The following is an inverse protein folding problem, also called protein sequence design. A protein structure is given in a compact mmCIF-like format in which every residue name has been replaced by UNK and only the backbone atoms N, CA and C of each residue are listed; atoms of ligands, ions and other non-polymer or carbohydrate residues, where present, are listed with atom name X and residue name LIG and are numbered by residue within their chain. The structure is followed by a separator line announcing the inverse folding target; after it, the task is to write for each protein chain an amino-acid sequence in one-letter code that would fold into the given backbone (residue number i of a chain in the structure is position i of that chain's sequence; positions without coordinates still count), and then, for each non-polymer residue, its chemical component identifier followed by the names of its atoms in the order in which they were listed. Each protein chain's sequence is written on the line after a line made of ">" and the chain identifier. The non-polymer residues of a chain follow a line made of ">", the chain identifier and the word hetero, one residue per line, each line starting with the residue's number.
data_IF_015248073838
#
_entry.id   IF_015248073838
#
_cell.length_a   1.000
_cell.length_b   1.000
_cell.length_c   1.000
_cell.angle_alpha   90.00
_cell.angle_beta   90.00
_cell.angle_gamma   90.00
#
_symmetry.space_group_name_H-M   'P 1'
#
loop_
_entity.id
_entity.type
_entity.pdbx_description
1 polymer ?
#
# COMPACT_ATOMS: atom_id res chain seq x y z
N UNK A 1 50.52 29.19 4.88
CA UNK A 1 51.02 30.19 5.56
C UNK A 1 50.31 30.68 6.40
N UNK A 2 51.41 31.76 7.48
CA UNK A 2 51.24 32.15 8.61
C UNK A 2 50.30 33.06 7.74
N UNK A 3 48.92 33.80 8.48
CA UNK A 3 48.38 35.65 7.99
C UNK A 3 49.58 36.28 8.16
N UNK A 4 49.81 37.35 6.94
CA UNK A 4 50.21 38.46 7.31
C UNK A 4 49.89 39.57 8.20
N UNK A 5 48.96 39.53 8.63
CA UNK A 5 48.15 40.63 9.25
C UNK A 5 47.15 40.22 10.01
N UNK A 6 47.85 39.33 11.39
CA UNK A 6 46.92 38.67 12.53
C UNK A 6 45.94 39.91 12.93
N UNK A 7 46.24 41.20 12.93
CA UNK A 7 45.25 42.26 13.65
C UNK A 7 43.59 42.16 12.79
N UNK A 8 43.51 41.35 11.28
CA UNK A 8 42.03 41.43 10.75
C UNK A 8 41.61 39.91 10.93
N UNK A 9 42.51 39.26 11.47
CA UNK A 9 41.75 37.82 12.29
C UNK A 9 40.17 38.93 13.61
N UNK A 10 39.10 37.71 13.23
CA UNK A 10 38.15 37.91 14.37
C UNK A 10 38.45 37.95 15.62
N UNK A 11 39.44 37.11 16.32
CA UNK A 11 40.23 37.22 17.57
C UNK A 11 41.07 37.34 17.46
N UNK A 12 42.19 39.01 17.91
CA UNK A 12 43.70 38.66 18.01
C UNK A 12 44.27 39.21 19.48
N UNK A 13 44.80 38.76 20.27
CA UNK A 13 45.62 39.35 21.38
C UNK A 13 47.21 39.67 21.54
N UNK A 14 47.91 40.61 21.72
CA UNK A 14 49.14 41.38 21.92
C UNK A 14 49.68 41.29 23.08
N UNK A 15 50.44 40.33 23.45
CA UNK A 15 51.53 40.13 24.29
C UNK A 15 52.83 40.67 24.64
N UNK A 16 53.56 41.51 25.94
CA UNK A 16 55.01 41.31 25.44
C UNK A 16 55.73 40.36 26.09
N UNK A 17 56.47 39.77 25.26
CA UNK A 17 57.27 38.60 26.61
C UNK A 17 58.98 39.13 26.66
N UNK A 18 59.94 39.46 27.94
CA UNK A 18 60.51 39.82 28.51
C UNK A 18 62.18 38.79 28.10
N UNK A 19 61.82 37.66 27.51
CA UNK A 19 62.30 36.55 26.69
C UNK A 19 63.57 36.49 25.52
N UNK A 20 64.24 35.56 25.21
CA UNK A 20 64.59 35.42 23.38
C UNK A 20 63.27 34.91 23.02
N UNK A 21 63.28 35.54 22.14
CA UNK A 21 61.99 34.78 20.90
C UNK A 21 61.80 33.56 20.45
N UNK A 22 62.62 32.31 20.58
CA UNK A 22 62.88 31.44 20.44
C UNK A 22 62.44 30.42 21.33
N UNK A 23 62.47 31.04 22.88
CA UNK A 23 61.64 30.09 23.90
C UNK A 23 60.09 31.07 24.00
N UNK A 24 59.76 31.82 23.28
CA UNK A 24 58.37 32.46 23.43
C UNK A 24 57.36 30.86 22.23
N UNK A 25 58.34 30.96 21.05
CA UNK A 25 58.05 30.10 20.06
C UNK A 25 57.95 28.66 20.50
N UNK A 26 59.09 28.32 21.62
CA UNK A 26 59.07 27.13 21.96
C UNK A 26 57.68 26.72 22.55
N UNK A 27 57.81 27.66 23.96
CA UNK A 27 56.55 27.42 25.05
C UNK A 27 55.31 27.87 23.82
N UNK A 28 54.99 28.41 22.76
CA UNK A 28 53.71 28.39 22.32
C UNK A 28 53.50 27.34 21.55
N UNK A 29 54.12 26.63 21.00
CA UNK A 29 54.73 25.09 20.78
C UNK A 29 53.94 24.03 21.37
N UNK A 30 54.82 24.19 22.67
CA UNK A 30 54.14 22.85 23.67
C UNK A 30 52.90 23.29 23.85
N UNK A 31 52.45 24.56 24.32
CA UNK A 31 50.88 24.81 24.63
C UNK A 31 49.94 24.69 23.58
N UNK A 32 50.86 24.96 22.55
CA UNK A 32 49.42 24.32 21.17
C UNK A 32 49.37 22.64 21.64
N UNK A 33 50.30 21.95 21.68
CA UNK A 33 50.87 19.94 21.80
C UNK A 33 49.73 19.53 22.57
N UNK A 34 50.08 20.55 24.14
CA UNK A 34 49.28 19.86 25.34
C UNK A 34 48.07 19.77 24.66
N UNK A 35 47.16 21.13 24.19
CA UNK A 35 46.02 21.10 23.46
C UNK A 35 45.43 20.26 22.62
N UNK A 36 46.28 19.19 22.50
CA UNK A 36 46.00 18.39 20.77
C UNK A 36 45.89 19.13 19.65
N UNK A 37 46.67 20.33 19.57
CA UNK A 37 46.64 20.69 17.77
C UNK A 37 48.01 20.08 17.21
N UNK A 38 47.04 20.12 16.21
CA UNK A 38 48.48 19.74 14.79
C UNK A 38 49.41 21.37 15.05
N UNK A 39 50.67 21.04 15.04
CA UNK A 39 51.51 21.92 15.02
C UNK A 39 52.39 22.27 14.16
N UNK A 40 52.40 23.55 13.13
CA UNK A 40 53.13 23.45 12.04
C UNK A 40 54.26 24.74 12.23
N UNK A 41 55.66 24.89 11.65
CA UNK A 41 56.68 26.26 11.97
C UNK A 41 56.60 26.55 10.92
N UNK A 42 56.20 27.83 10.38
CA UNK A 42 56.85 27.97 9.04
C UNK A 42 58.43 28.83 8.67
N UNK A 43 58.30 29.54 9.43
CA UNK A 43 59.85 30.48 9.37
C UNK A 43 60.55 30.37 10.97
N UNK A 44 61.32 30.99 11.26
CA UNK A 44 61.79 31.04 12.58
C UNK A 44 61.28 32.39 13.26
N UNK A 45 60.38 32.94 13.22
CA UNK A 45 58.74 34.01 13.79
C UNK A 45 57.83 33.37 13.93
N UNK A 46 57.19 32.51 13.24
CA UNK A 46 55.91 32.11 13.23
C UNK A 46 55.38 30.47 13.83
N UNK A 47 54.37 30.29 14.73
CA UNK A 47 54.02 28.64 14.54
C UNK A 47 52.29 29.28 14.61
N UNK A 48 52.10 27.38 13.91
CA UNK A 48 49.98 27.91 13.79
C UNK A 48 49.85 26.02 14.24
N UNK A 49 48.71 26.35 15.16
CA UNK A 49 48.08 25.03 15.35
C UNK A 49 47.18 25.18 14.45
N UNK A 50 46.88 23.83 14.34
CA UNK A 50 45.15 23.35 13.61
C UNK A 50 44.61 22.62 14.01
N UNK A 51 43.10 22.46 14.59
CA UNK A 51 42.64 21.36 15.69
C UNK A 51 41.19 21.32 14.84
N UNK A 52 40.16 20.18 15.12
CA UNK A 52 39.25 20.08 14.36
C UNK A 52 39.30 19.04 12.89
N UNK A 53 40.09 18.36 12.77
CA UNK A 53 40.21 17.23 11.11
C UNK A 53 39.45 16.83 11.39
N UNK A 54 38.49 16.06 12.17
CA UNK A 54 37.56 14.96 12.35
C UNK A 54 36.54 15.92 11.85
N UNK A 55 36.09 17.16 12.11
CA UNK A 55 34.86 18.28 11.12
C UNK A 55 35.22 18.15 10.07
N UNK A 56 35.79 18.13 9.21
CA UNK A 56 35.92 18.54 8.20
C UNK A 56 35.87 17.47 7.58
N UNK A 57 36.67 16.29 8.06
CA UNK A 57 36.37 14.65 7.32
C UNK A 57 34.66 13.85 7.74
N UNK A 58 34.38 14.58 9.31
CA UNK A 58 32.62 14.06 8.90
C UNK A 58 32.13 14.83 7.78
N UNK A 59 32.81 16.37 7.80
CA UNK A 59 31.71 16.78 6.67
C UNK A 59 32.06 15.94 5.26
N UNK A 60 32.95 15.80 4.56
CA UNK A 60 33.07 15.17 3.56
C UNK A 60 32.13 13.39 3.42
N UNK A 61 32.33 13.16 4.32
CA UNK A 61 31.99 12.13 4.77
C UNK A 61 30.26 11.96 4.99
N UNK A 62 29.55 13.24 5.48
CA UNK A 62 28.45 13.47 4.88
C UNK A 62 28.21 13.72 3.76
N UNK A 63 28.45 14.07 3.10
CA UNK A 63 27.99 14.82 1.35
C UNK A 63 28.40 13.94 0.46
N UNK A 64 29.74 12.54 0.52
CA UNK A 64 29.77 11.74 0.13
C UNK A 64 28.30 10.73 0.47
N UNK A 65 28.08 10.16 1.56
CA UNK A 65 26.95 9.51 1.78
C UNK A 65 25.82 10.22 1.11
N UNK A 66 25.00 11.36 1.38
CA UNK A 66 24.32 12.09 0.33
C UNK A 66 24.35 11.95 -0.76
N UNK A 67 25.51 11.87 -1.88
CA UNK A 67 25.49 11.83 -2.86
C UNK A 67 25.43 10.37 -3.06
N UNK A 68 25.89 9.33 -2.48
CA UNK A 68 25.22 7.97 -2.81
C UNK A 68 24.33 7.72 -2.34
N UNK A 69 23.29 8.15 -1.53
CA UNK A 69 22.04 8.23 -1.23
C UNK A 69 20.87 8.83 -2.43
N UNK A 70 21.48 10.14 -3.03
CA UNK A 70 21.01 10.35 -3.71
C UNK A 70 20.99 9.66 -5.35
N UNK A 71 22.29 8.95 -5.67
CA UNK A 71 22.18 8.09 -6.76
C UNK A 71 21.37 6.94 -6.60
N UNK A 72 21.10 6.08 -5.56
CA UNK A 72 20.52 5.34 -4.92
C UNK A 72 19.50 5.50 -4.93
N UNK A 73 18.35 6.12 -4.87
CA UNK A 73 17.03 6.70 -4.97
C UNK A 73 16.54 6.82 -6.57
N UNK A 74 17.75 7.55 -7.33
CA UNK A 74 17.63 8.17 -8.69
C UNK A 74 17.83 6.82 -9.19
N UNK A 75 18.70 5.56 -9.01
CA UNK A 75 18.73 4.20 -9.62
C UNK A 75 17.27 3.23 -9.05
N UNK A 76 16.64 3.42 -8.36
CA UNK A 76 15.75 2.77 -7.78
C UNK A 76 14.09 3.12 -8.67
N UNK A 77 14.75 4.61 -8.71
CA UNK A 77 13.12 5.40 -9.09
C UNK A 77 13.49 5.10 -10.97
N UNK A 78 14.87 4.92 -11.40
CA UNK A 78 14.88 4.60 -13.01
C UNK A 78 14.47 3.22 -13.35
N UNK A 79 14.80 1.93 -12.57
CA UNK A 79 14.75 0.70 -12.35
C UNK A 79 13.90 -0.09 -11.85
N UNK A 80 13.55 0.31 -10.79
CA UNK A 80 12.26 0.38 -9.78
C UNK A 80 10.85 -0.16 -10.42
N UNK A 81 10.51 -0.85 -10.21
CA UNK A 81 8.88 -1.07 -10.47
C UNK A 81 7.88 -1.55 -9.39
N UNK A 82 6.38 -1.56 -9.40
CA UNK A 82 5.59 -2.15 -8.33
C UNK A 82 4.54 -1.83 -8.79
N UNK A 83 3.89 -3.68 -8.44
CA UNK A 83 2.41 -3.39 -9.04
C UNK A 83 1.79 -3.95 -7.67
N UNK A 84 0.65 -3.52 -7.73
CA UNK A 84 -0.59 -3.81 -6.93
C UNK A 84 -1.50 -4.69 -6.91
N UNK A 85 -1.84 -5.83 -6.72
CA UNK A 85 -2.63 -6.70 -6.68
C UNK A 85 -3.94 -7.35 -5.78
N UNK A 86 -5.41 -7.40 -5.76
CA UNK A 86 -6.21 -7.98 -5.65
C UNK A 86 -6.29 -9.09 -5.70
N UNK A 87 -6.40 -10.51 -4.44
CA UNK A 87 -6.56 -11.96 -5.19
C UNK A 87 -7.44 -12.43 -4.43
N UNK A 88 -9.01 -12.60 -4.43
CA UNK A 88 -9.62 -13.82 -4.00
C UNK A 88 -9.33 -15.10 -3.24
N UNK A 89 -9.84 -15.55 -2.61
CA UNK A 89 -9.50 -16.96 -2.13
C UNK A 89 -10.02 -17.72 -3.69
N UNK A 90 -9.47 -18.51 -3.85
CA UNK A 90 -9.35 -19.74 -4.80
C UNK A 90 -8.98 -18.98 -5.83
N UNK A 91 -8.71 -17.67 -6.61
CA UNK A 91 -8.47 -17.09 -7.32
C UNK A 91 -6.64 -17.15 -7.95
N UNK A 92 -6.27 -16.92 -9.13
CA UNK A 92 -5.19 -16.97 -9.20
C UNK A 92 -4.67 -15.78 -9.88
N UNK A 93 -4.00 -15.06 -9.95
CA UNK A 93 -3.30 -14.00 -10.16
C UNK A 93 -1.67 -14.26 -10.93
N UNK A 94 -1.49 -13.41 -12.53
CA UNK A 94 -0.54 -13.95 -13.15
C UNK A 94 -0.45 -12.82 -12.84
N UNK A 95 1.86 -12.87 -12.96
CA UNK A 95 2.35 -11.55 -13.05
C UNK A 95 2.59 -10.93 -14.65
N UNK A 96 1.77 -10.21 -15.11
CA UNK A 96 1.34 -9.68 -16.65
C UNK A 96 0.96 -7.97 -15.97
N UNK A 97 1.52 -7.14 -16.67
CA UNK A 97 1.28 -5.76 -16.56
C UNK A 97 -0.23 -5.72 -16.60
N UNK A 98 -1.33 -6.25 -17.45
CA UNK A 98 -2.80 -5.83 -16.97
C UNK A 98 -3.74 -6.76 -16.07
N UNK A 99 -3.05 -7.50 -15.44
CA UNK A 99 -3.61 -8.27 -13.80
C UNK A 99 -3.93 -7.31 -12.93
N UNK A 100 -2.57 -6.28 -12.56
CA UNK A 100 -2.40 -5.30 -11.71
C UNK A 100 -3.31 -4.37 -11.86
N UNK A 101 -3.93 -4.35 -10.27
CA UNK A 101 -5.15 -2.69 -10.35
C UNK A 101 -4.32 -1.88 -10.23
N UNK A 102 -2.81 -1.46 -10.03
CA UNK A 102 -2.01 -0.63 -10.25
C UNK A 102 -0.81 -0.63 -10.41
N UNK A 103 -0.03 0.01 -11.39
CA UNK A 103 1.46 -0.17 -11.60
C UNK A 103 2.18 0.73 -11.78
N UNK A 104 2.78 1.18 -10.84
CA UNK A 104 4.14 1.82 -10.59
C UNK A 104 5.32 1.96 -11.34
N UNK A 105 6.24 1.97 -12.27
CA UNK A 105 7.02 1.93 -12.99
C UNK A 105 8.37 2.89 -12.92
N UNK A 106 9.27 2.55 -13.26
CA UNK A 106 10.57 3.49 -13.98
C UNK A 106 10.87 3.16 -14.99
N UNK A 107 11.12 4.56 -15.93
CA UNK A 107 11.52 4.84 -17.34
C UNK A 107 12.28 3.64 -18.43
N UNK A 108 12.71 2.83 -17.15
CA UNK A 108 14.21 2.23 -18.02
C UNK A 108 13.17 0.68 -17.66
N UNK A 109 11.98 0.49 -17.39
CA UNK A 109 11.44 -0.42 -17.21
C UNK A 109 10.56 -1.29 -18.22
N UNK A 110 10.75 -2.26 -18.80
CA UNK A 110 9.93 -2.56 -19.76
C UNK A 110 8.60 -3.82 -19.17
N UNK A 111 7.51 -3.07 -18.89
CA UNK A 111 6.32 -3.61 -18.31
C UNK A 111 6.01 -5.00 -18.81
N UNK A 112 6.30 -5.43 -20.27
CA UNK A 112 6.02 -7.27 -20.40
C UNK A 112 7.31 -7.72 -20.56
N UNK A 113 8.62 -7.33 -19.73
CA UNK A 113 9.48 -8.15 -19.07
C UNK A 113 9.41 -8.26 -17.42
N UNK A 114 8.08 -8.80 -17.05
CA UNK A 114 8.05 -8.88 -15.65
C UNK A 114 8.39 -10.24 -15.55
N UNK A 115 9.17 -10.39 -14.29
CA UNK A 115 9.06 -11.97 -13.63
C UNK A 115 7.78 -12.81 -13.97
N UNK A 116 7.29 -13.88 -14.73
CA UNK A 116 6.23 -14.62 -15.18
C UNK A 116 5.82 -15.90 -14.49
N UNK A 117 5.17 -15.55 -12.99
CA UNK A 117 4.80 -16.35 -11.95
C UNK A 117 3.29 -15.97 -11.55
N UNK A 118 2.85 -16.77 -11.18
CA UNK A 118 1.36 -17.15 -10.73
C UNK A 118 1.60 -17.43 -9.44
N UNK A 119 0.27 -16.43 -8.51
CA UNK A 119 -0.17 -16.95 -7.46
C UNK A 119 -1.74 -17.11 -7.30
N UNK A 120 -2.26 -18.43 -6.64
CA UNK A 120 -3.04 -18.74 -6.37
C UNK A 120 -3.20 -18.16 -5.06
N UNK A 121 -4.51 -17.51 -4.30
CA UNK A 121 -4.60 -17.53 -3.01
C UNK A 121 -5.52 -18.65 -2.66
N UNK A 122 -5.07 -19.59 -1.86
CA UNK A 122 -5.69 -21.20 -1.54
C UNK A 122 -6.80 -20.42 -0.08
N UNK A 123 -6.36 -19.79 1.08
CA UNK A 123 -7.14 -19.05 2.28
C UNK A 123 -6.47 -17.81 2.63
N UNK A 124 -6.57 -17.05 2.90
CA UNK A 124 -6.53 -16.01 4.07
C UNK A 124 -7.28 -16.24 5.47
N UNK A 125 -6.13 -16.42 5.96
CA UNK A 125 -6.75 -16.14 7.86
C UNK A 125 -6.44 -15.22 8.63
N UNK A 126 -7.51 -14.88 8.86
CA UNK A 126 -7.16 -13.30 9.67
C UNK A 126 -7.72 -12.87 10.96
N UNK A 127 -6.90 -12.68 11.55
CA UNK A 127 -7.62 -12.67 12.94
C UNK A 127 -7.89 -11.48 13.71
N UNK A 128 -8.52 -11.21 14.57
CA UNK A 128 -9.42 -9.79 15.74
C UNK A 128 -9.08 -10.79 16.74
N UNK A 129 -8.76 -9.15 17.67
CA UNK A 129 -9.11 -9.12 19.31
C UNK A 129 -10.41 -9.36 19.25
N UNK A 130 -11.00 -9.93 20.28
CA UNK A 130 -12.25 -10.58 20.18
C UNK A 130 -12.80 -10.04 21.85
N UNK A 131 -11.43 -9.85 23.09
CA UNK A 131 -11.11 -9.68 24.70
C UNK A 131 -12.68 -8.43 24.67
N UNK A 132 -13.79 -8.64 24.94
CA UNK A 132 -14.96 -7.34 25.64
C UNK A 132 -14.73 -6.72 26.23
N UNK A 133 -14.70 -5.40 26.00
CA UNK A 133 -14.17 -4.31 26.58
C UNK A 133 -12.57 -3.43 26.75
N UNK A 134 -11.90 -4.88 26.23
CA UNK A 134 -10.65 -4.07 26.01
C UNK A 134 -10.37 -2.92 24.71
N UNK A 135 -9.40 -2.17 25.41
CA UNK A 135 -8.84 -1.10 24.30
C UNK A 135 -8.55 -1.66 23.28
N UNK A 136 -8.61 -2.71 22.75
CA UNK A 136 -8.12 -3.47 22.21
C UNK A 136 -8.61 -4.20 20.67
N UNK A 137 -10.30 -4.30 21.46
CA UNK A 137 -11.34 -4.65 20.91
C UNK A 137 -11.40 -4.24 19.48
N UNK A 138 -11.54 -5.48 18.39
CA UNK A 138 -11.22 -5.36 16.82
C UNK A 138 -10.33 -5.32 16.41
N UNK A 139 -8.95 -5.09 17.29
CA UNK A 139 -7.92 -4.78 16.77
C UNK A 139 -7.42 -5.96 15.91
N UNK A 140 -6.73 -6.06 14.96
CA UNK A 140 -5.89 -7.22 13.70
C UNK A 140 -4.88 -7.31 14.61
N UNK A 141 -4.67 -9.35 14.59
CA UNK A 141 -3.86 -9.84 15.02
C UNK A 141 -3.04 -10.53 14.64
N UNK A 142 -2.93 -10.98 13.53
CA UNK A 142 -2.33 -11.41 12.66
C UNK A 142 -2.76 -11.42 11.04
N UNK A 143 -2.48 -12.19 10.09
CA UNK A 143 -2.72 -12.02 8.48
C UNK A 143 -1.48 -13.10 7.86
N UNK A 144 -2.14 -14.27 7.62
CA UNK A 144 -1.51 -15.59 7.09
C UNK A 144 -2.09 -15.71 5.44
N UNK A 145 -1.40 -15.43 4.32
CA UNK A 145 -2.11 -15.87 2.94
C UNK A 145 -1.12 -17.04 3.25
N UNK A 146 -2.42 -18.32 2.79
CA UNK A 146 -1.73 -19.73 2.08
C UNK A 146 -1.91 -19.91 0.39
N UNK A 147 -0.90 -19.81 -0.12
CA UNK A 147 -0.83 -19.86 -1.26
C UNK A 147 -0.32 -20.48 -1.96
N UNK A 148 -0.43 -21.07 -3.26
CA UNK A 148 -0.53 -22.49 -4.21
C UNK A 148 0.51 -21.36 -5.56
N UNK A 149 2.29 -21.40 -5.53
CA UNK A 149 2.85 -20.57 -6.66
C UNK A 149 2.93 -21.35 -7.81
N UNK A 150 3.30 -20.67 -8.61
CA UNK A 150 4.41 -21.50 -9.91
C UNK A 150 5.23 -20.24 -10.51
N UNK A 151 6.66 -20.64 -9.88
CA UNK A 151 7.57 -19.66 -10.44
C UNK A 151 7.82 -19.38 -11.51
N UNK A 152 7.58 -20.23 -12.42
CA UNK A 152 7.76 -20.06 -13.99
C UNK A 152 7.10 -21.11 -14.35
N UNK A 153 6.76 -19.90 -16.47
CA UNK A 153 5.39 -21.59 -17.15
C UNK A 153 6.10 -23.16 -16.96
N UNK A 154 5.67 -23.99 -16.34
CA UNK A 154 6.22 -25.27 -16.64
C UNK A 154 6.54 -25.78 -15.58
N UNK A 155 6.79 -25.06 -14.24
CA UNK A 155 7.33 -25.97 -13.23
C UNK A 155 6.45 -26.12 -12.04
N UNK A 156 6.56 -27.28 -11.53
CA UNK A 156 5.75 -27.53 -10.49
C UNK A 156 4.81 -26.86 -9.71
N UNK A 157 3.98 -26.56 -9.31
CA UNK A 157 3.16 -25.63 -8.12
C UNK A 157 3.71 -26.19 -6.78
N UNK A 158 4.26 -24.44 -6.12
CA UNK A 158 4.69 -25.32 -4.66
C UNK A 158 3.72 -24.81 -3.53
N UNK A 159 3.14 -24.93 -2.27
CA UNK A 159 2.71 -24.23 -1.54
C UNK A 159 3.27 -23.44 -0.10
N UNK A 160 3.15 -22.12 -0.63
CA UNK A 160 3.92 -21.00 -0.01
C UNK A 160 2.89 -20.12 1.42
N UNK A 161 3.66 -19.87 2.56
CA UNK A 161 2.80 -18.84 3.54
C UNK A 161 3.15 -17.00 3.41
N UNK A 162 2.83 -16.28 3.03
CA UNK A 162 2.64 -14.92 3.08
C UNK A 162 1.99 -14.20 4.16
N UNK A 163 3.18 -13.34 4.99
CA UNK A 163 2.42 -13.20 6.20
C UNK A 163 2.89 -11.17 6.49
N UNK A 164 2.41 -10.80 7.48
CA UNK A 164 3.04 -9.40 7.44
C UNK A 164 4.24 -9.51 7.83
N UNK A 165 4.98 -8.53 7.13
CA UNK A 165 6.84 -8.43 7.24
C UNK A 165 7.90 -9.37 6.72
N UNK A 166 6.92 -10.71 6.39
CA UNK A 166 7.62 -12.31 5.72
C UNK A 166 7.18 -12.00 4.89
N UNK A 167 7.88 -11.57 3.00
CA UNK A 167 7.69 -11.56 2.08
C UNK A 167 7.54 -12.85 1.49
N UNK A 168 7.49 -13.23 0.22
CA UNK A 168 7.56 -14.54 -0.57
C UNK A 168 8.15 -13.83 -1.71
N UNK A 169 9.62 -14.43 -2.41
CA UNK A 169 10.88 -14.28 -3.35
C UNK A 169 10.20 -14.85 -4.71
N UNK A 170 9.43 -14.52 -5.83
CA UNK A 170 9.49 -15.46 -6.72
C UNK A 170 9.65 -15.21 -7.92
N UNK A 171 10.67 -15.10 -9.06
CA UNK A 171 11.52 -15.49 -10.13
C UNK A 171 12.12 -14.20 -10.14
N UNK A 172 12.69 -13.45 -8.85
CA UNK A 172 13.45 -12.59 -8.30
C UNK A 172 12.75 -11.31 -8.15
N UNK A 173 11.60 -11.22 -8.11
CA UNK A 173 10.31 -10.09 -7.75
C UNK A 173 10.03 -10.71 -5.68
N UNK A 174 9.65 -9.64 -4.88
CA UNK A 174 9.35 -9.94 -3.76
C UNK A 174 7.66 -9.89 -3.43
N UNK A 175 7.30 -10.63 -3.07
CA UNK A 175 5.25 -10.27 -2.78
C UNK A 175 5.13 -10.09 -1.34
N UNK A 176 4.81 -8.65 -1.09
CA UNK A 176 4.48 -8.78 -0.08
C UNK A 176 2.78 -8.83 0.48
N UNK A 177 2.49 -9.03 1.65
CA UNK A 177 0.80 -8.93 2.20
C UNK A 177 0.81 -7.79 2.63
N UNK A 178 0.06 -6.98 1.71
CA UNK A 178 0.02 -5.15 1.85
C UNK A 178 -1.32 -4.93 2.51
N UNK A 179 -2.38 -6.00 2.35
CA UNK A 179 -3.72 -5.46 3.13
C UNK A 179 -4.70 -7.06 2.63
N UNK A 180 -6.10 -6.84 3.18
CA UNK A 180 -6.87 -7.81 2.94
C UNK A 180 -8.27 -7.21 3.07
N UNK A 181 -9.69 -7.79 2.74
CA UNK A 181 -10.86 -7.69 2.81
C UNK A 181 -11.88 -8.64 2.50
N UNK A 182 -13.08 -8.43 2.23
CA UNK A 182 -14.02 -9.09 1.48
C UNK A 182 -14.46 -9.23 0.69
N UNK A 183 -14.85 -10.36 -0.29
CA UNK A 183 -15.14 -10.74 -1.22
C UNK A 183 -16.50 -10.90 -1.39
N UNK A 184 -18.02 -10.49 -1.11
CA UNK A 184 -19.30 -11.14 -1.28
C UNK A 184 -19.73 -12.21 -2.96
N UNK A 185 -19.63 -12.94 -2.36
CA UNK A 185 -20.10 -14.33 -3.53
C UNK A 185 -21.59 -13.51 -3.88
N UNK A 186 -21.95 -13.39 -4.86
CA UNK A 186 -22.92 -12.68 -5.72
C UNK A 186 -23.84 -13.94 -6.92
N UNK A 187 -24.62 -14.05 -6.60
CA UNK A 187 -25.45 -14.53 -7.75
C UNK A 187 -26.22 -13.66 -8.69
N UNK A 188 -26.41 -13.71 -9.69
CA UNK A 188 -27.44 -12.71 -10.37
C UNK A 188 -28.30 -13.31 -11.70
N UNK A 189 -29.46 -13.47 -11.61
CA UNK A 189 -29.92 -14.65 -12.41
C UNK A 189 -31.28 -13.45 -13.31
N UNK A 190 -31.34 -13.65 -14.72
CA UNK A 190 -32.55 -12.81 -15.35
C UNK A 190 -33.80 -13.58 -14.94
N UNK A 191 -34.88 -12.56 -15.95
CA UNK A 191 -36.25 -13.35 -15.71
C UNK A 191 -36.65 -14.61 -15.89
N UNK A 192 -35.43 -15.06 -16.69
CA UNK A 192 -35.78 -16.57 -16.88
C UNK A 192 -35.19 -17.59 -15.90
N UNK A 193 -34.81 -17.01 -14.53
CA UNK A 193 -33.95 -17.71 -13.66
C UNK A 193 -32.15 -18.30 -14.39
N UNK A 194 -32.10 -17.86 -15.42
CA UNK A 194 -30.61 -17.97 -15.94
C UNK A 194 -29.82 -17.02 -15.39
N UNK A 195 -28.86 -17.91 -14.65
CA UNK A 195 -27.08 -17.12 -14.35
C UNK A 195 -26.65 -16.47 -15.27
N UNK A 196 -26.52 -15.43 -14.89
CA UNK A 196 -26.26 -14.19 -15.89
C UNK A 196 -24.94 -13.13 -15.43
N UNK A 197 -24.38 -13.75 -13.62
CA UNK A 197 -23.20 -13.51 -13.11
C UNK A 197 -23.21 -14.41 -11.84
N UNK A 198 -21.96 -14.83 -11.25
CA UNK A 198 -21.80 -15.71 -10.26
C UNK A 198 -20.64 -15.53 -9.67
N UNK A 199 -20.04 -14.57 -9.30
CA UNK A 199 -18.81 -14.18 -8.90
C UNK A 199 -18.42 -13.46 -7.41
N UNK A 200 -17.36 -13.46 -7.16
CA UNK A 200 -16.99 -13.29 -5.76
C UNK A 200 -16.39 -11.96 -5.82
N UNK A 201 -16.92 -10.31 -5.20
CA UNK A 201 -16.70 -9.10 -5.70
C UNK A 201 -16.10 -8.22 -4.62
N UNK A 202 -14.41 -7.97 -4.85
CA UNK A 202 -13.73 -7.57 -3.58
C UNK A 202 -14.89 -6.51 -3.15
N UNK A 203 -14.92 -5.81 -1.88
CA UNK A 203 -15.49 -4.69 -1.77
C UNK A 203 -14.36 -4.00 -0.34
N UNK A 204 -13.93 -2.75 -0.63
CA UNK A 204 -12.91 -1.97 0.12
C UNK A 204 -12.93 -1.62 0.84
N UNK A 205 -12.49 -2.14 2.32
CA UNK A 205 -12.63 -1.51 3.51
C UNK A 205 -12.50 0.49 3.94
N UNK A 206 -13.53 0.89 4.48
CA UNK A 206 -13.61 2.32 4.57
C UNK A 206 -12.96 2.47 5.85
N UNK A 207 -12.74 1.47 6.45
CA UNK A 207 -12.53 1.75 7.96
C UNK A 207 -12.43 0.58 9.17
N UNK A 208 -11.84 1.12 10.30
CA UNK A 208 -10.92 -0.59 10.86
C UNK A 208 -12.25 -1.26 11.10
N UNK A 209 -13.29 -1.35 11.30
CA UNK A 209 -14.53 -2.44 11.02
C UNK A 209 -14.56 -2.93 10.24
N UNK A 210 -14.49 -2.42 9.51
CA UNK A 210 -14.28 -3.52 7.52
C UNK A 210 -15.37 -3.29 6.71
N UNK A 211 -16.45 -1.97 6.95
CA UNK A 211 -17.01 -1.20 6.27
C UNK A 211 -16.74 -0.81 5.24
N UNK A 212 -17.20 -1.78 4.17
CA UNK A 212 -16.42 -1.80 2.94
C UNK A 212 -17.39 -1.68 1.93
N UNK A 213 -16.92 -1.04 0.92
CA UNK A 213 -17.34 -0.39 -0.56
C UNK A 213 -17.48 -1.28 -1.42
N UNK A 214 -18.49 -0.77 -2.52
CA UNK A 214 -18.13 -1.88 -3.56
C UNK A 214 -19.09 -1.92 -4.93
N UNK A 215 -18.78 -2.41 -6.08
CA UNK A 215 -19.73 -2.26 -7.00
C UNK A 215 -19.74 -3.64 -8.16
N UNK A 216 -21.16 -4.19 -8.13
CA UNK A 216 -21.32 -5.28 -8.73
C UNK A 216 -21.86 -5.31 -10.00
N UNK A 217 -21.11 -5.38 -11.10
CA UNK A 217 -21.77 -4.70 -13.02
C UNK A 217 -22.08 -6.16 -13.50
N UNK A 218 -23.57 -6.26 -13.93
CA UNK A 218 -23.54 -7.06 -14.68
C UNK A 218 -24.36 -6.61 -15.99
N UNK A 219 -23.02 -6.64 -17.06
CA UNK A 219 -23.20 -6.58 -18.79
C UNK A 219 -24.39 -7.28 -19.21
N UNK A 220 -24.13 -8.13 -18.87
CA UNK A 220 -25.43 -9.88 -19.63
C UNK A 220 -26.76 -9.60 -18.99
N UNK A 221 -27.11 -8.32 -18.27
CA UNK A 221 -28.71 -8.38 -17.88
C UNK A 221 -29.13 -7.41 -19.10
N UNK A 222 -30.61 -7.89 -19.54
CA UNK A 222 -31.08 -7.61 -20.22
C UNK A 222 -32.51 -6.59 -19.93
N UNK A 223 -33.38 -6.16 -20.25
CA UNK A 223 -32.80 -5.35 -21.88
C UNK A 223 -31.68 -4.33 -21.42
N UNK A 224 -31.57 -3.95 -20.46
CA UNK A 224 -30.44 -2.69 -19.71
C UNK A 224 -29.71 -3.76 -18.93
N UNK A 225 -28.21 -2.74 -18.85
CA UNK A 225 -27.58 -3.67 -17.67
C UNK A 225 -27.85 -3.53 -16.36
N UNK A 226 -27.43 -3.93 -15.95
CA UNK A 226 -27.62 -3.60 -14.15
C UNK A 226 -26.27 -3.46 -13.30
N UNK A 227 -26.12 -2.59 -12.65
CA UNK A 227 -25.22 -1.90 -11.72
C UNK A 227 -25.84 -2.13 -10.60
N UNK A 228 -25.01 -2.88 -9.41
CA UNK A 228 -25.54 -2.66 -7.87
C UNK A 228 -24.40 -1.67 -7.13
N UNK A 229 -24.25 -0.96 -6.61
CA UNK A 229 -23.69 -0.20 -5.39
C UNK A 229 -23.91 -0.27 -4.02
N UNK A 230 -22.83 -0.71 -3.03
CA UNK A 230 -23.13 -0.26 -1.47
C UNK A 230 -22.12 -0.66 -0.87
N UNK A 231 -22.83 -0.97 0.18
CA UNK A 231 -21.45 -1.85 1.50
C UNK A 231 -21.36 -3.03 1.61
N UNK A 232 -20.61 -3.79 2.11
CA UNK A 232 -20.68 -4.77 2.98
C UNK A 232 -19.99 -4.48 4.42
N UNK A 233 -21.11 -5.58 4.95
CA UNK A 233 -20.83 -5.24 6.45
C UNK A 233 -20.18 -6.35 7.53
N UNK A 234 -19.01 -6.44 7.47
CA UNK A 234 -18.94 -8.25 8.03
C UNK A 234 -19.54 -8.43 9.62
N UNK A 235 -19.92 -7.78 9.68
CA UNK A 235 -20.65 -7.45 11.32
C UNK A 235 -21.81 -6.39 11.56
N UNK A 236 -23.11 -6.75 10.68
CA UNK A 236 -23.99 -5.37 11.13
C UNK A 236 -24.49 -5.29 12.27
N UNK A 237 -24.93 -3.72 12.31
CA UNK A 237 -25.36 -3.16 13.16
C UNK A 237 -27.24 -3.48 13.20
N UNK A 238 -27.59 -3.97 13.99
CA UNK A 238 -29.07 -4.35 13.97
C UNK A 238 -30.24 -3.31 13.36
N UNK A 239 -29.57 -2.25 13.93
CA UNK A 239 -30.44 -0.81 14.09
C UNK A 239 -30.03 0.03 13.22
N UNK A 240 -30.04 0.04 12.06
CA UNK A 240 -29.07 1.45 11.28
C UNK A 240 -30.20 2.80 11.89
N UNK A 241 -29.47 3.44 12.77
CA UNK A 241 -30.05 4.54 12.87
C UNK A 241 -29.33 5.43 11.77
N UNK A 242 -28.06 5.40 12.13
CA UNK A 242 -27.00 6.68 11.59
C UNK A 242 -27.18 5.79 9.68
N UNK A 243 -27.44 4.55 9.60
CA UNK A 243 -27.12 4.18 7.75
C UNK A 243 -26.34 2.98 8.45
N UNK A 244 -26.20 2.46 7.28
CA UNK A 244 -25.05 0.67 7.05
C UNK A 244 -24.08 1.08 7.95
N UNK A 245 -23.98 0.53 9.06
CA UNK A 245 -22.83 0.46 9.92
C UNK A 245 -22.59 -0.89 10.29
N UNK A 246 -20.85 -1.18 10.48
CA UNK A 246 -20.21 -2.37 11.07
C UNK A 246 -19.72 -2.48 12.57
N UNK A 247 -20.09 -2.96 13.18
CA UNK A 247 -19.33 -3.27 15.03
C UNK A 247 -18.44 -3.86 15.19
N UNK A 248 -18.02 -5.14 14.16
CA UNK A 248 -17.03 -5.63 14.49
C UNK A 248 -16.34 -6.10 12.99
N UNK A 249 -14.82 -6.15 12.94
CA UNK A 249 -14.44 -6.36 11.69
C UNK A 249 -14.38 -7.46 11.41
N UNK A 250 -14.49 -8.67 11.83
CA UNK A 250 -14.88 -9.96 11.38
C UNK A 250 -16.32 -10.35 10.90
N UNK A 251 -16.55 -11.56 10.59
CA UNK A 251 -17.81 -11.72 9.89
C UNK A 251 -18.77 -13.18 10.61
N UNK A 252 -19.29 -12.11 11.97
CA UNK A 252 -20.21 -12.93 12.47
C UNK A 252 -21.53 -12.88 12.22
N UNK A 253 -21.92 -11.55 11.73
CA UNK A 253 -23.27 -11.29 11.30
C UNK A 253 -23.16 -10.43 10.21
N UNK A 254 -22.77 -11.08 8.76
CA UNK A 254 -22.28 -10.20 7.26
C UNK A 254 -23.59 -9.88 7.09
N UNK A 255 -23.62 -8.51 6.03
CA UNK A 255 -24.75 -8.14 5.37
C UNK A 255 -24.42 -7.89 4.41
N UNK A 256 -24.63 -7.20 3.15
CA UNK A 256 -24.55 -6.37 1.83
C UNK A 256 -26.03 -5.87 1.55
N UNK A 257 -25.46 -4.41 1.80
CA UNK A 257 -26.96 -3.31 1.23
C UNK A 257 -26.51 -2.33 -0.02
N UNK A 258 -27.06 -2.82 -0.99
CA UNK A 258 -27.17 -2.38 -2.64
C UNK A 258 -28.12 -1.32 -2.79
N UNK A 259 -27.51 -0.35 -3.78
CA UNK A 259 -28.47 0.71 -4.55
C UNK A 259 -28.60 -0.20 -5.81
N UNK A 260 -29.38 -0.08 -5.91
CA UNK A 260 -29.28 -0.92 -7.98
C UNK A 260 -30.07 0.25 -8.60
N UNK A 261 -29.19 -0.14 -10.25
CA UNK A 261 -29.45 0.25 -10.90
C UNK A 261 -29.12 0.13 -12.24
N UNK A 262 -29.87 1.24 -13.42
CA UNK A 262 -29.55 0.24 -14.79
C UNK A 262 -29.46 1.47 -15.85
N UNK A 263 -28.76 0.74 -16.96
CA UNK A 263 -28.13 1.67 -17.86
C UNK A 263 -27.46 0.94 -18.76
N UNK A 264 -26.41 1.58 -19.36
CA UNK A 264 -24.97 1.64 -19.76
C UNK A 264 -24.02 1.81 -19.09
N UNK A 265 -23.56 0.66 -18.29
CA UNK A 265 -22.52 0.47 -17.50
C UNK A 265 -20.93 0.94 -18.00
N UNK A 266 -20.92 1.07 -19.34
CA UNK A 266 -19.68 1.30 -19.70
C UNK A 266 -19.91 2.25 -20.66
N UNK A 267 -19.86 3.33 -20.59
CA UNK A 267 -20.23 4.48 -21.55
C UNK A 267 -18.49 4.84 -22.77
N UNK A 268 -19.29 4.49 -23.64
CA UNK A 268 -18.10 4.45 -24.90
C UNK A 268 -17.00 3.75 -24.75
N UNK A 269 -17.72 2.75 -24.07
CA UNK A 269 -16.76 1.46 -24.50
C UNK A 269 -15.03 1.83 -23.57
N UNK A 270 -14.96 2.43 -22.45
CA UNK A 270 -13.62 3.15 -21.35
C UNK A 270 -13.35 2.13 -20.42
N UNK A 271 -12.42 1.49 -19.89
CA UNK A 271 -12.10 1.00 -18.65
C UNK A 271 -12.65 2.01 -17.88
N UNK A 272 -13.09 0.79 -16.54
CA UNK A 272 -13.71 1.82 -15.52
C UNK A 272 -13.36 1.07 -14.53
N UNK A 273 -12.99 1.45 -13.07
CA UNK A 273 -12.72 0.69 -11.92
C UNK A 273 -13.52 -0.04 -11.82
N UNK A 274 -12.90 -1.42 -11.43
CA UNK A 274 -13.94 -2.54 -10.93
C UNK A 274 -14.66 -2.47 -9.24
N UNK A 275 -14.55 -1.42 -8.41
CA UNK A 275 -14.27 -1.50 -7.53
C UNK A 275 -15.34 -0.19 -7.44
N UNK A 276 -16.02 0.76 -8.52
CA UNK A 276 -16.74 1.45 -8.30
C UNK A 276 -17.53 1.80 -9.53
N UNK A 277 -19.33 1.88 -8.98
CA UNK A 277 -20.06 2.05 -10.14
C UNK A 277 -20.20 3.62 -10.52
N UNK A 278 -19.38 3.95 -11.66
CA UNK A 278 -19.96 5.42 -12.14
C UNK A 278 -21.34 5.56 -12.62
N UNK A 279 -22.08 6.37 -11.81
CA UNK A 279 -23.73 6.64 -12.08
C UNK A 279 -24.44 7.47 -12.51
N UNK A 280 -23.53 8.17 -13.11
CA UNK A 280 -23.77 9.65 -13.49
C UNK A 280 -24.62 9.64 -15.31
N UNK A 281 -24.60 8.41 -15.82
CA UNK A 281 -25.36 7.80 -16.62
C UNK A 281 -26.32 6.38 -16.79
N UNK A 282 -26.80 6.08 -15.53
CA UNK A 282 -27.59 5.52 -14.66
C UNK A 282 -28.93 6.28 -14.34
N UNK A 283 -29.40 4.96 -14.18
CA UNK A 283 -31.19 5.20 -13.68
C UNK A 283 -31.23 4.35 -12.57
N UNK A 284 -31.83 5.12 -11.20
CA UNK A 284 -31.98 4.04 -9.78
C UNK A 284 -33.44 3.44 -10.76
N UNK A 285 -32.96 1.77 -10.07
CA UNK A 285 -34.27 0.99 -10.22
C UNK A 285 -35.33 1.28 -9.07
N UNK A 286 -36.59 1.52 -9.86
CA UNK A 286 -37.73 2.52 -8.52
C UNK A 286 -37.95 0.83 -7.79
N UNK A 287 -38.54 1.33 -6.42
CA UNK A 287 -39.15 0.34 -5.83
C UNK A 287 -40.98 0.93 -6.32
N UNK A 288 -41.97 0.13 -5.81
CA UNK A 288 -43.09 0.21 -5.74
C UNK A 288 -43.75 1.51 -5.47
N UNK A 289 -43.04 2.19 -4.13
CA UNK A 289 -43.24 3.77 -4.18
C UNK A 289 -42.68 4.74 -4.69
N UNK A 290 -42.24 4.71 -5.71
CA UNK A 290 -41.32 5.11 -6.53
C UNK A 290 -39.56 5.53 -6.38
N UNK A 291 -39.53 4.89 -5.41
CA UNK A 291 -38.34 5.50 -4.79
C UNK A 291 -37.15 4.95 -5.20
N UNK A 292 -35.61 4.93 -5.59
CA UNK A 292 -34.43 4.05 -5.24
C UNK A 292 -35.22 3.06 -4.84
N UNK A 293 -34.54 1.82 -5.39
CA UNK A 293 -34.51 0.64 -4.78
C UNK A 293 -33.22 0.46 -3.51
N UNK A 294 -33.04 -0.05 -2.43
CA UNK A 294 -32.14 -0.51 -1.81
C UNK A 294 -32.65 -1.64 -1.29
N UNK A 295 -31.94 -2.65 -1.37
CA UNK A 295 -32.06 -4.01 -1.14
C UNK A 295 -30.73 -4.16 0.54
N UNK A 296 -31.29 -4.86 1.35
CA UNK A 296 -30.52 -5.84 1.97
C UNK A 296 -30.01 -7.49 2.24
N UNK A 297 -29.49 -8.17 2.23
CA UNK A 297 -29.21 -9.39 2.12
C UNK A 297 -28.16 -10.10 2.71
N UNK A 298 -28.32 -11.20 3.94
CA UNK A 298 -27.59 -11.77 4.32
C UNK A 298 -26.84 -13.21 3.67
N UNK A 299 -25.94 -13.69 4.12
CA UNK A 299 -25.55 -15.05 3.55
C UNK A 299 -26.90 -15.93 2.91
N UNK A 300 -27.07 -16.50 1.72
CA UNK A 300 -28.24 -17.15 1.59
C UNK A 300 -29.27 -16.68 1.10
N UNK A 301 -29.62 -15.32 1.31
CA UNK A 301 -30.90 -14.81 1.08
C UNK A 301 -30.79 -13.73 -0.47
N UNK A 302 -32.26 -14.06 -1.10
CA UNK A 302 -32.01 -13.59 -2.55
C UNK A 302 -33.19 -12.74 -2.00
N UNK A 303 -33.50 -11.88 -3.28
CA UNK A 303 -34.26 -10.62 -3.71
C UNK A 303 -34.70 -10.57 -5.31
N UNK A 304 -36.25 -10.50 -5.42
CA UNK A 304 -36.55 -10.61 -7.04
C UNK A 304 -36.64 -9.25 -7.38
N UNK A 305 -36.09 -8.66 -7.95
CA UNK A 305 -35.89 -7.32 -9.01
C UNK A 305 -37.06 -7.04 -9.34
N UNK A 306 -38.04 -5.64 -9.62
CA UNK A 306 -39.01 -5.24 -9.94
C UNK A 306 -39.39 -5.03 -11.51
N UNK A 307 -39.92 -5.16 -11.75
CA UNK A 307 -40.16 -5.37 -13.31
C UNK A 307 -39.60 -6.53 -14.08
N UNK A 308 -39.49 -7.55 -13.77
CA UNK A 308 -39.34 -8.57 -14.66
C UNK A 308 -37.64 -8.20 -14.70
N UNK A 309 -36.97 -7.76 -13.63
CA UNK A 309 -35.68 -7.95 -13.92
C UNK A 309 -34.65 -8.85 -13.37
N UNK A 310 -35.14 -10.19 -13.34
CA UNK A 310 -34.77 -11.28 -12.33
C UNK A 310 -34.22 -11.11 -10.87
N UNK A 311 -33.24 -11.73 -10.17
CA UNK A 311 -32.81 -11.88 -9.27
C UNK A 311 -31.44 -11.75 -8.51
N UNK A 312 -31.12 -11.27 -7.80
CA UNK A 312 -29.87 -11.30 -7.17
C UNK A 312 -29.75 -11.86 -5.55
N UNK A 313 -28.94 -12.98 -5.15
CA UNK A 313 -28.70 -14.10 -4.28
C UNK A 313 -27.31 -13.42 -3.75
N UNK A 314 -27.36 -13.21 -2.39
CA UNK A 314 -25.77 -13.42 -1.98
C UNK A 314 -25.26 -14.53 -1.27
N UNK A 315 -24.87 -15.32 -1.92
CA UNK A 315 -24.41 -16.77 -1.79
C UNK A 315 -23.74 -16.75 -0.47
N UNK A 316 -22.95 -16.18 -0.41
CA UNK A 316 -20.76 -16.32 0.42
C UNK A 316 -20.26 -15.31 0.78
N UNK A 317 -19.35 -15.29 1.57
CA UNK A 317 -18.35 -14.09 1.83
C UNK A 317 -16.75 -15.31 1.64
N UNK A 318 -16.00 -14.33 0.37
CA UNK A 318 -14.80 -14.94 0.28
C UNK A 318 -13.84 -14.06 0.81
N UNK A 319 -12.56 -14.04 1.23
CA UNK A 319 -11.75 -13.48 1.88
C UNK A 319 -10.52 -12.87 0.56
N UNK A 320 -10.10 -11.91 0.31
CA UNK A 320 -9.16 -10.94 -0.40
C UNK A 320 -7.95 -10.76 0.11
N UNK A 321 -7.08 -11.13 -0.40
CA UNK A 321 -5.41 -10.07 0.39
C UNK A 321 -5.18 -9.44 -1.14
N UNK A 322 -4.37 -8.29 -0.60
CA UNK A 322 -3.89 -7.25 -1.19
C UNK A 322 -2.45 -7.74 -1.26
N UNK A 323 -1.52 -8.10 -2.30
CA UNK A 323 -0.17 -8.43 -2.35
C UNK A 323 -0.27 -7.06 -3.70
N UNK A 324 1.60 -6.60 -2.63
CA UNK A 324 2.15 -5.61 -3.99
C UNK A 324 3.76 -6.43 -4.05
N UNK A 325 3.81 -6.54 -5.23
CA UNK A 325 5.18 -6.81 -6.09
C UNK A 325 6.03 -6.00 -6.71
N UNK A 326 7.31 -6.09 -5.84
CA UNK A 326 8.47 -5.62 -6.60
C UNK A 326 9.65 -6.16 -6.72
#
# INVERSE_FOLDING_TARGET
>A
RAPRHLERLGTSATARYAGPPDAALAAAREALRRKRFRVFSHDDSSVSGEAGFLRETGNLLFHVAMCVVIVGVAVGHLFGWRGDVIVTEGETFASVFSQYDTFNTGVMVDPNALPPFTIRLDKLDVRFEREAGGAQFGAPRGFTAYTTTVERPGQSAQQHTISVNEPLTLGGADVYLLGNGYSPVVTVRDAAGKVIYQQATPFLAQDNLYKSVGAIKVPSAGPKQLGFSGFFLPTAEPTYVNGPESVFPDLDSPELALSVWEGNLFPGGRPQSVYTLNTAELTPVPRADGKPLAIRLKPGQSYELPGGRGSISFDSVARFAGFSVR
#
